data_IF_109882381310
#
_entry.id   IF_109882381310
#
_cell.length_a   1.000
_cell.length_b   1.000
_cell.length_c   1.000
_cell.angle_alpha   90.00
_cell.angle_beta   90.00
_cell.angle_gamma   90.00
#
_symmetry.space_group_name_H-M   'P 1'
#
loop_
_entity.id
_entity.type
_entity.pdbx_description
1 polymer ?
#
# COMPACT_ATOMS: atom_id res chain seq x y z
N UNK A 1 -9.67 -15.02 1.18
CA UNK A 1 -8.71 -15.87 1.04
C UNK A 1 -7.34 -15.04 1.45
N UNK A 2 -6.81 -14.51 1.05
CA UNK A 2 -5.23 -14.44 1.12
C UNK A 2 -4.99 -13.46 2.80
N UNK A 3 -6.35 -13.04 3.18
CA UNK A 3 -6.10 -11.90 4.57
C UNK A 3 -6.32 -13.11 5.44
N UNK A 4 -6.87 -14.36 5.38
CA UNK A 4 -7.22 -15.59 6.24
C UNK A 4 -5.96 -16.31 6.42
N UNK A 5 -5.19 -16.48 5.34
CA UNK A 5 -3.61 -16.96 5.35
C UNK A 5 -2.74 -16.48 5.65
N UNK A 6 -2.58 -15.06 5.84
CA UNK A 6 -1.72 -13.78 6.25
C UNK A 6 -2.04 -13.73 7.74
N UNK A 7 -3.67 -13.84 8.39
CA UNK A 7 -3.70 -14.09 9.91
C UNK A 7 -3.41 -15.24 10.51
N UNK A 8 -3.46 -16.25 9.65
CA UNK A 8 -3.08 -17.55 10.56
C UNK A 8 -1.25 -18.13 10.08
N UNK A 9 -0.88 -17.28 9.55
CA UNK A 9 0.50 -17.53 9.97
C UNK A 9 1.08 -15.99 11.19
N UNK A 10 0.31 -15.47 10.99
CA UNK A 10 0.34 -14.49 12.39
C UNK A 10 -0.51 -14.98 13.73
N UNK A 11 -0.44 -16.14 13.63
CA UNK A 11 -1.77 -16.58 14.68
C UNK A 11 -1.81 -15.68 16.11
N UNK A 12 -0.60 -15.76 16.77
CA UNK A 12 -0.35 -15.50 17.72
C UNK A 12 0.01 -14.00 18.27
N UNK A 13 0.20 -13.27 17.14
CA UNK A 13 -0.13 -12.21 17.12
C UNK A 13 -0.96 -11.22 16.63
N UNK A 14 -1.93 -11.65 15.82
CA UNK A 14 -3.09 -11.34 14.92
C UNK A 14 -4.42 -11.59 15.92
N UNK A 15 -5.20 -10.29 15.67
CA UNK A 15 -6.13 -10.02 16.20
C UNK A 15 -7.43 -11.07 15.24
N UNK A 16 -7.92 -11.91 16.07
CA UNK A 16 -9.00 -12.93 15.59
C UNK A 16 -9.78 -13.23 13.99
N UNK A 17 -10.02 -11.37 14.16
CA UNK A 17 -11.21 -11.37 13.11
C UNK A 17 -10.40 -10.57 12.12
N UNK A 18 -11.03 -10.93 10.80
CA UNK A 18 -10.34 -9.80 9.87
C UNK A 18 -11.58 -8.51 9.34
N UNK A 19 -10.79 -7.74 8.91
CA UNK A 19 -11.71 -6.61 8.54
C UNK A 19 -12.28 -6.79 7.65
N UNK A 20 -13.33 -6.64 6.77
CA UNK A 20 -13.79 -6.71 5.40
C UNK A 20 -14.79 -5.31 5.00
N UNK A 21 -14.57 -4.54 5.66
CA UNK A 21 -15.65 -3.28 6.06
C UNK A 21 -14.75 -2.50 6.63
N UNK A 22 -14.42 -1.15 6.06
CA UNK A 22 -13.34 -0.38 6.43
C UNK A 22 -13.76 1.11 7.37
N UNK A 23 -15.17 1.15 7.44
CA UNK A 23 -15.84 1.99 8.21
C UNK A 23 -16.41 1.34 9.37
N UNK A 24 -16.00 0.00 9.55
CA UNK A 24 -17.08 -1.01 10.74
C UNK A 24 -15.35 -1.08 11.67
N UNK A 25 -14.84 -0.65 12.41
CA UNK A 25 -13.69 -0.26 12.91
C UNK A 25 -13.69 -0.88 14.61
N UNK A 26 -15.03 -1.59 14.65
CA UNK A 26 -15.56 -1.71 16.43
C UNK A 26 -14.66 -2.62 16.96
N UNK A 27 -14.56 -3.89 16.19
CA UNK A 27 -13.15 -5.00 16.97
C UNK A 27 -11.98 -4.69 16.32
N UNK A 28 -11.52 -3.74 15.63
CA UNK A 28 -10.19 -3.58 15.90
C UNK A 28 -9.91 -2.12 16.68
N UNK A 29 -10.61 -1.23 16.95
CA UNK A 29 -10.52 -0.73 18.39
C UNK A 29 -10.44 -1.08 19.60
N UNK A 30 -11.10 -2.29 19.80
CA UNK A 30 -11.12 -3.33 20.91
C UNK A 30 -9.62 -3.94 20.87
N UNK A 31 -9.24 -4.34 19.29
CA UNK A 31 -8.16 -5.60 20.20
C UNK A 31 -7.10 -4.98 20.49
N UNK A 32 -6.49 -6.20 21.25
CA UNK A 32 -5.29 -6.43 22.37
C UNK A 32 -3.66 -6.51 20.93
N UNK A 33 -4.16 -7.45 20.08
CA UNK A 33 -3.03 -7.88 19.24
C UNK A 33 -2.40 -6.94 18.53
N UNK A 34 -1.06 -7.20 18.20
CA UNK A 34 -0.23 -6.15 17.40
C UNK A 34 -0.69 -5.93 15.85
N UNK A 35 -0.89 -7.36 15.67
CA UNK A 35 -1.06 -7.19 13.94
C UNK A 35 -2.83 -7.32 13.82
N UNK A 36 -3.42 -6.15 12.89
CA UNK A 36 -4.73 -6.33 12.31
C UNK A 36 -4.31 -6.88 10.87
N UNK A 37 -5.68 -7.75 10.51
CA UNK A 37 -5.59 -8.00 8.80
C UNK A 37 -6.79 -7.35 8.46
N UNK A 38 -6.49 -6.52 7.51
CA UNK A 38 -7.91 -6.30 6.88
C UNK A 38 -7.85 -6.94 5.17
N UNK A 39 -9.19 -6.73 4.67
CA UNK A 39 -9.43 -7.12 2.93
C UNK A 39 -9.96 -6.11 2.38
N UNK A 40 -9.86 -6.63 0.77
CA UNK A 40 -10.63 -5.89 0.34
C UNK A 40 -12.52 -5.56 0.65
N UNK A 41 -13.16 -4.51 0.34
CA UNK A 41 -14.36 -4.23 0.73
C UNK A 41 -15.14 -4.00 -0.61
N UNK A 42 -16.00 -3.55 -0.98
CA UNK A 42 -17.15 -3.73 -2.20
C UNK A 42 -16.31 -3.34 -3.32
N UNK A 43 -16.80 -4.26 -4.52
CA UNK A 43 -16.42 -3.81 -5.86
C UNK A 43 -16.31 -1.99 -6.06
N UNK A 44 -15.42 -2.06 -7.13
CA UNK A 44 -15.14 -0.60 -7.09
C UNK A 44 -13.63 -0.15 -6.39
N UNK A 45 -13.30 -0.58 -5.24
CA UNK A 45 -12.23 -0.39 -4.22
C UNK A 45 -11.28 -1.21 -4.61
N UNK A 46 -10.34 -0.82 -4.51
CA UNK A 46 -8.89 -1.67 -4.80
C UNK A 46 -8.00 -1.96 -3.21
N UNK A 47 -7.45 -2.78 -3.07
CA UNK A 47 -6.70 -2.62 -1.64
C UNK A 47 -5.86 -1.79 -1.31
N UNK A 48 -5.24 -0.66 -2.25
CA UNK A 48 -4.83 0.53 -1.92
C UNK A 48 -5.36 1.02 -1.40
N UNK A 49 -6.28 1.93 -2.17
CA UNK A 49 -7.73 2.19 -1.31
C UNK A 49 -8.34 2.07 0.05
N UNK A 50 -8.29 1.09 0.05
CA UNK A 50 -8.60 -0.11 1.30
C UNK A 50 -7.84 0.80 2.68
N UNK A 51 -6.55 0.18 2.07
CA UNK A 51 -5.25 0.69 2.95
C UNK A 51 -5.03 1.60 3.21
N UNK A 52 -5.20 2.86 2.40
CA UNK A 52 -5.39 4.62 2.81
C UNK A 52 -6.70 4.79 3.52
N UNK A 53 -7.56 4.41 3.27
CA UNK A 53 -8.75 4.68 3.88
C UNK A 53 -8.12 3.88 5.84
N UNK A 54 -7.67 3.12 5.71
CA UNK A 54 -7.64 2.71 6.96
C UNK A 54 -6.76 3.31 7.78
N UNK A 55 -5.19 3.88 6.93
CA UNK A 55 -4.28 4.39 7.45
C UNK A 55 -4.99 5.61 8.11
N UNK A 56 -5.99 5.90 7.56
CA UNK A 56 -6.49 7.84 7.88
C UNK A 56 -7.26 7.41 9.18
N UNK A 57 -7.93 5.96 8.90
CA UNK A 57 -8.92 5.94 10.32
C UNK A 57 -8.39 5.95 11.54
N UNK A 58 -7.06 5.57 11.55
CA UNK A 58 -5.84 4.85 12.62
C UNK A 58 -4.71 6.02 12.86
N UNK A 59 -5.08 7.24 12.35
CA UNK A 59 -3.72 8.50 11.88
C UNK A 59 -2.44 7.96 11.53
N UNK A 60 -2.33 6.61 10.29
CA UNK A 60 -0.87 6.17 9.87
C UNK A 60 -0.39 6.81 9.41
N UNK A 61 0.89 7.14 9.45
CA UNK A 61 1.70 8.13 8.75
C UNK A 61 2.28 7.58 7.35
N UNK A 62 2.40 6.62 7.51
CA UNK A 62 3.22 5.17 6.69
C UNK A 62 2.48 3.93 6.24
N UNK A 63 2.38 4.02 4.68
CA UNK A 63 2.21 2.52 4.25
C UNK A 63 3.73 2.09 2.90
N UNK A 64 3.66 0.45 3.49
CA UNK A 64 4.59 -0.05 2.78
C UNK A 64 3.53 -0.65 1.72
N UNK A 65 3.87 -0.78 0.46
CA UNK A 65 3.14 -1.24 -0.63
C UNK A 65 3.97 -2.46 -1.17
N UNK A 66 3.82 -3.54 -0.92
CA UNK A 66 4.56 -4.85 -1.42
C UNK A 66 4.12 -5.35 -2.50
N UNK A 67 4.81 -5.04 -3.98
CA UNK A 67 4.56 -4.97 -5.19
C UNK A 67 5.34 -6.23 -5.67
N UNK A 68 5.68 -6.23 -7.31
CA UNK A 68 5.97 -7.38 -7.77
C UNK A 68 7.46 -6.40 -8.31
N UNK A 69 7.61 -5.13 -8.07
CA UNK A 69 8.51 -3.98 -8.80
C UNK A 69 9.46 -3.85 -7.65
N UNK A 70 10.36 -3.11 -8.09
CA UNK A 70 11.78 -2.65 -7.01
C UNK A 70 11.51 -1.21 -7.30
N UNK A 71 11.21 -0.18 -8.18
CA UNK A 71 10.95 1.23 -8.49
C UNK A 71 9.44 1.23 -9.36
N UNK A 72 8.84 2.69 -8.88
CA UNK A 72 8.62 3.13 -9.84
C UNK A 72 9.31 3.42 -11.21
N UNK A 73 9.00 3.70 -12.39
CA UNK A 73 9.19 4.39 -13.35
C UNK A 73 8.32 5.64 -13.65
N UNK A 74 9.24 6.73 -14.13
CA UNK A 74 8.20 7.45 -15.06
C UNK A 74 7.44 6.81 -16.27
N UNK A 75 7.58 5.84 -16.78
CA UNK A 75 6.76 5.21 -18.01
C UNK A 75 6.87 3.69 -18.20
N UNK A 76 6.16 2.84 -18.08
CA UNK A 76 6.49 1.33 -18.57
C UNK A 76 7.41 0.33 -19.21
N UNK A 77 8.28 0.27 -18.08
CA UNK A 77 9.66 -0.58 -18.62
C UNK A 77 9.76 -1.54 -19.79
N UNK A 78 8.31 -2.66 -19.56
CA UNK A 78 8.17 -3.39 -20.68
C UNK A 78 8.09 -2.80 -21.89
N UNK A 79 7.24 -1.73 -21.96
CA UNK A 79 7.34 -0.88 -23.32
C UNK A 79 8.06 -0.09 -23.80
N UNK A 80 9.07 0.36 -22.68
CA UNK A 80 9.78 1.44 -22.75
C UNK A 80 10.97 1.04 -22.59
N UNK A 81 12.59 0.86 -22.88
CA UNK A 81 13.41 0.21 -22.63
C UNK A 81 14.51 1.42 -22.10
N UNK A 82 14.23 3.05 -22.20
CA UNK A 82 14.58 4.14 -21.45
C UNK A 82 13.76 4.80 -20.04
N UNK A 83 12.94 4.04 -19.81
CA UNK A 83 12.37 4.18 -18.31
C UNK A 83 13.14 4.05 -17.33
N UNK A 84 13.44 5.09 -16.67
CA UNK A 84 13.83 5.97 -15.60
C UNK A 84 13.25 5.41 -14.23
N UNK A 85 13.88 4.84 -13.20
CA UNK A 85 13.97 4.46 -11.84
C UNK A 85 13.51 5.70 -10.88
N UNK A 86 12.46 5.85 -10.28
CA UNK A 86 11.69 6.98 -9.34
C UNK A 86 12.38 6.35 -7.76
N UNK A 87 13.14 7.21 -7.19
CA UNK A 87 13.28 7.11 -6.04
C UNK A 87 12.53 7.31 -5.12
N UNK A 88 12.25 8.90 -5.13
CA UNK A 88 11.29 10.30 -4.07
C UNK A 88 10.58 10.60 -5.38
N UNK A 89 8.99 10.44 -4.95
CA UNK A 89 8.21 11.51 -5.68
C UNK A 89 7.65 12.43 -4.66
N UNK A 90 6.78 13.29 -5.64
CA UNK A 90 5.87 14.11 -4.40
C UNK A 90 4.56 13.48 -5.02
N UNK A 91 3.54 13.55 -3.91
CA UNK A 91 2.25 13.71 -4.44
C UNK A 91 1.58 13.91 -5.83
N UNK A 92 1.80 15.40 -6.08
CA UNK A 92 1.20 15.80 -7.21
C UNK A 92 1.90 15.35 -8.68
N UNK A 93 3.35 14.75 -8.69
CA UNK A 93 3.82 14.14 -9.56
C UNK A 93 3.66 12.62 -9.99
N UNK A 94 3.74 11.95 -9.02
CA UNK A 94 3.43 10.98 -8.89
C UNK A 94 1.71 10.34 -9.42
N UNK A 95 0.86 11.47 -9.23
CA UNK A 95 -0.74 11.42 -10.03
C UNK A 95 -0.60 11.44 -11.02
N UNK A 96 0.41 12.32 -11.92
CA UNK A 96 0.56 12.36 -13.16
C UNK A 96 0.49 10.92 -13.67
N UNK A 97 1.72 10.34 -13.02
CA UNK A 97 1.69 9.06 -13.79
C UNK A 97 0.96 8.05 -13.73
N UNK A 98 0.35 8.31 -12.82
CA UNK A 98 -1.36 7.31 -12.60
C UNK A 98 -2.40 7.37 -13.29
N UNK A 99 -2.47 9.08 -13.50
CA UNK A 99 -3.57 9.04 -14.14
C UNK A 99 -4.63 9.48 -12.91
N UNK A 100 -5.87 9.95 -13.34
CA UNK A 100 -6.71 10.76 -12.31
C UNK A 100 -8.22 9.29 -12.25
N UNK A 101 -8.13 8.42 -13.35
CA UNK A 101 -9.33 7.45 -12.75
C UNK A 101 -8.85 6.25 -12.55
N UNK A 102 -9.22 5.52 -11.92
CA UNK A 102 -9.38 3.87 -11.66
C UNK A 102 -10.38 2.91 -12.46
N UNK A 103 -9.26 2.20 -12.95
CA UNK A 103 -10.05 1.24 -13.97
C UNK A 103 -9.87 -0.40 -13.94
N UNK A 104 -10.64 -1.31 -13.83
CA UNK A 104 -10.29 -2.49 -13.58
C UNK A 104 -9.41 -3.71 -14.32
N UNK A 105 -8.05 -3.68 -13.70
CA UNK A 105 -6.91 -4.63 -14.71
C UNK A 105 -6.15 -3.51 -15.12
N UNK A 106 -6.37 -2.23 -14.89
CA UNK A 106 -4.80 -0.91 -14.71
C UNK A 106 -4.10 -1.72 -13.95
N UNK A 107 -2.78 -1.48 -15.18
CA UNK A 107 -0.91 -1.94 -14.70
C UNK A 107 -0.81 -0.42 -14.09
N UNK A 108 -1.17 -0.08 -13.14
CA UNK A 108 -0.49 1.27 -12.31
C UNK A 108 0.21 0.79 -11.11
N UNK A 109 1.48 1.46 -10.78
CA UNK A 109 2.22 1.24 -9.77
C UNK A 109 1.03 1.18 -8.07
N UNK A 110 0.04 2.33 -8.36
CA UNK A 110 -0.60 2.46 -7.12
C UNK A 110 -2.15 3.43 -7.47
N UNK A 111 -2.78 2.89 -6.73
CA UNK A 111 -4.22 3.28 -7.39
C UNK A 111 -4.32 4.55 -7.45
N UNK A 112 -5.11 5.51 -8.35
CA UNK A 112 -4.82 6.99 -8.51
C UNK A 112 -5.77 7.59 -7.82
N UNK A 113 -6.87 6.79 -7.41
CA UNK A 113 -7.90 7.27 -6.41
C UNK A 113 -7.55 7.41 -4.39
N UNK A 114 -6.81 6.27 -4.38
CA UNK A 114 -5.77 6.38 -3.20
C UNK A 114 -4.69 7.14 -3.09
N UNK A 115 -4.06 7.40 -4.34
CA UNK A 115 -2.81 8.14 -4.22
C UNK A 115 -3.46 9.58 -4.07
N UNK A 116 -4.67 10.49 -4.57
CA UNK A 116 -5.21 11.59 -4.35
C UNK A 116 -5.53 11.81 -2.79
N UNK A 117 -6.29 10.25 -2.14
CA UNK A 117 -6.34 10.31 -0.45
C UNK A 117 -4.99 10.60 -0.04
N UNK A 118 -4.13 10.08 -0.23
CA UNK A 118 -2.58 9.89 0.87
C UNK A 118 -2.27 10.95 0.60
N UNK A 119 -2.33 11.58 -0.47
CA UNK A 119 -1.65 13.01 -0.46
C UNK A 119 -2.64 13.96 0.11
N UNK A 120 -3.98 14.18 0.14
CA UNK A 120 -4.68 15.15 1.02
C UNK A 120 -4.25 14.59 2.10
N UNK A 121 -3.97 12.88 2.66
CA UNK A 121 -4.19 13.10 3.89
C UNK A 121 -2.83 13.02 4.97
N UNK A 122 -1.57 13.64 4.09
CA UNK A 122 -0.03 13.75 4.14
C UNK A 122 0.04 12.00 4.69
N UNK A 123 -0.53 10.66 3.83
CA UNK A 123 0.46 9.93 4.51
C UNK A 123 1.83 9.67 3.16
N UNK A 124 3.08 8.98 4.00
CA UNK A 124 3.67 8.64 2.93
C UNK A 124 3.69 7.25 2.52
N UNK A 125 3.87 6.61 1.15
CA UNK A 125 3.68 5.53 0.71
C UNK A 125 5.01 4.82 0.09
N UNK A 126 5.61 4.01 0.45
CA UNK A 126 6.84 3.21 0.38
C UNK A 126 6.24 1.84 -0.51
N UNK A 127 7.17 2.15 -2.16
CA UNK A 127 6.81 1.27 -2.93
C UNK A 127 7.87 0.04 -3.06
N UNK A 128 7.30 -0.93 -2.69
CA UNK A 128 8.84 -2.06 -1.99
C UNK A 128 8.64 -3.50 -3.01
N UNK A 129 9.19 -4.37 -3.28
CA UNK A 129 9.19 -5.59 -3.81
C UNK A 129 8.94 -6.45 -2.77
N UNK A 130 7.48 -7.08 -2.95
CA UNK A 130 7.44 -7.83 -1.84
C UNK A 130 8.13 -9.24 -2.20
N UNK A 131 8.57 -9.78 -2.84
CA UNK A 131 9.43 -10.77 -3.42
C UNK A 131 10.79 -10.74 -2.47
N UNK A 132 11.48 -9.90 -1.70
CA UNK A 132 12.76 -9.48 -1.36
C UNK A 132 11.96 -8.89 0.07
N UNK A 133 12.06 -10.01 1.01
CA UNK A 133 11.57 -9.89 2.43
C UNK A 133 12.88 -9.31 3.54
N UNK A 134 13.97 -9.36 2.71
CA UNK A 134 15.31 -8.91 3.49
C UNK A 134 15.33 -7.38 3.13
N UNK A 135 15.19 -6.52 2.41
CA UNK A 135 14.12 -5.45 1.59
C UNK A 135 13.49 -4.58 2.79
N UNK A 136 12.08 -5.32 2.77
CA UNK A 136 11.64 -4.91 3.95
C UNK A 136 12.13 -4.93 5.03
N UNK A 137 12.76 -5.65 5.94
CA UNK A 137 13.24 -5.29 6.96
C UNK A 137 14.07 -4.09 6.82
N UNK A 138 14.66 -4.27 6.14
CA UNK A 138 15.80 -3.05 5.98
C UNK A 138 14.31 -1.60 6.13
N UNK A 139 13.35 -1.32 5.53
CA UNK A 139 12.75 -0.03 5.40
C UNK A 139 11.99 -0.19 6.59
N UNK A 140 11.62 -1.72 7.74
CA UNK A 140 11.20 -1.25 8.93
C UNK A 140 11.89 -0.44 9.82
N UNK A 141 13.49 -1.20 9.90
CA UNK A 141 14.58 -0.53 10.29
C UNK A 141 15.03 0.76 9.98
N UNK A 142 14.50 1.18 9.08
CA UNK A 142 14.87 2.79 9.06
C UNK A 142 16.17 2.70 8.20
N UNK A 143 16.64 2.31 7.48
CA UNK A 143 17.84 1.58 6.45
C UNK A 143 17.43 2.02 5.48
N UNK A 144 18.41 2.54 4.65
CA UNK A 144 18.79 2.88 3.17
C UNK A 144 18.17 1.28 2.60
N UNK A 145 16.79 1.18 1.89
CA UNK A 145 16.44 0.39 1.32
C UNK A 145 16.18 0.47 -0.61
N UNK A 146 15.48 -0.41 -1.10
CA UNK A 146 15.48 -0.15 -2.31
C UNK A 146 14.14 -0.07 -2.77
N UNK A 147 13.31 0.76 -3.24
CA UNK A 147 11.87 1.35 -3.33
C UNK A 147 11.95 2.53 -3.81
N UNK A 148 10.59 2.80 -4.46
CA UNK A 148 10.45 4.31 -4.23
C UNK A 148 9.83 4.86 -2.96
N UNK A 149 10.10 6.18 -2.39
CA UNK A 149 8.94 7.18 -1.47
C UNK A 149 7.91 7.84 -2.15
N UNK A 150 6.67 7.81 -1.92
CA UNK A 150 5.89 8.95 -2.52
C UNK A 150 5.46 9.87 -1.48
N UNK A 151 5.52 11.24 -1.33
CA UNK A 151 5.08 12.26 -0.39
C UNK A 151 5.15 13.47 -0.45
#
# INVERSE_FOLDING_TARGET
>A
MNAHFIRTIFKKHAHPTINKNPYDLESFLKAKESILVAAGYRPGNSTDYISVLLAKHFDVKKIANLSNIDYVCDKDPRKHPDAKKIKEISWPEFQKIVGETWDPGSNVPFDPIASRMAGKEGIEVSILNGKKLSNLKKYLDGEKFVGTVIA
#
